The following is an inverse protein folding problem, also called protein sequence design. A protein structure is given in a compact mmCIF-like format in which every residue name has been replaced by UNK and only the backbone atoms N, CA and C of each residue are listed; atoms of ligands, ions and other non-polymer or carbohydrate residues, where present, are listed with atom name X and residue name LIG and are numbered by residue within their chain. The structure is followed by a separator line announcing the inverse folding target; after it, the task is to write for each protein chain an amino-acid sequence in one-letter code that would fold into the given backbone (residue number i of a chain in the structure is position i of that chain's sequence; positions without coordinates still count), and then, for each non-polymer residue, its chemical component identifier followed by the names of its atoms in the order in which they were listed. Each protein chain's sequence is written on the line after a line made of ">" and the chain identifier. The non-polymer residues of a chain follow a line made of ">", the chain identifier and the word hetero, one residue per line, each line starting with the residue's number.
data_IF_181724933707
#
_entry.id   IF_181724933707
#
_cell.length_a   1.000
_cell.length_b   1.000
_cell.length_c   1.000
_cell.angle_alpha   90.00
_cell.angle_beta   90.00
_cell.angle_gamma   90.00
#
_symmetry.space_group_name_H-M   'P 1'
#
loop_
_entity.id
_entity.type
_entity.pdbx_description
1 polymer ?
#
# COMPACT_ATOMS: atom_id res chain seq x y z
N UNK A 1 16.10 27.03 6.08
CA UNK A 1 16.09 25.60 6.89
C UNK A 1 15.99 23.87 6.49
N UNK A 2 16.19 23.13 7.17
CA UNK A 2 17.25 22.11 6.69
C UNK A 2 15.79 20.87 6.20
N UNK A 3 16.07 20.60 5.16
CA UNK A 3 15.18 19.89 4.83
C UNK A 3 15.47 18.33 5.31
N UNK A 4 14.72 17.89 6.49
CA UNK A 4 14.44 16.52 7.08
C UNK A 4 14.57 15.57 5.64
N UNK A 5 15.75 14.95 4.73
CA UNK A 5 15.29 13.95 3.98
C UNK A 5 14.60 13.16 5.00
N UNK A 6 13.06 12.97 4.75
CA UNK A 6 12.55 11.77 5.78
C UNK A 6 12.87 10.38 4.82
N UNK A 7 14.16 9.92 5.42
CA UNK A 7 14.38 8.43 4.90
C UNK A 7 13.73 7.41 5.52
N UNK A 8 13.29 6.77 4.23
CA UNK A 8 12.50 5.21 4.55
C UNK A 8 13.74 4.57 5.78
N UNK A 9 12.60 3.77 6.30
CA UNK A 9 12.70 3.25 7.29
C UNK A 9 13.70 2.31 6.57
N UNK A 10 14.62 1.36 6.99
CA UNK A 10 15.82 0.31 6.67
C UNK A 10 14.08 -1.28 7.05
N UNK A 11 14.31 -2.26 5.72
CA UNK A 11 13.30 -3.43 6.12
C UNK A 11 13.89 -3.83 7.12
N UNK A 12 14.81 -4.02 7.63
CA UNK A 12 15.52 -5.27 8.29
C UNK A 12 15.25 -4.36 9.71
N UNK A 13 15.63 -2.81 10.03
CA UNK A 13 15.64 -2.12 10.88
C UNK A 13 13.79 -1.91 11.51
N UNK A 14 13.12 -1.94 10.62
CA UNK A 14 11.30 -1.74 10.52
C UNK A 14 10.72 -3.05 11.23
N UNK A 15 11.47 -4.50 10.47
CA UNK A 15 11.23 -5.96 10.77
C UNK A 15 11.65 -5.97 12.33
N UNK A 16 12.43 -5.46 12.45
CA UNK A 16 13.27 -5.49 14.37
C UNK A 16 12.34 -4.41 15.07
N UNK A 17 11.82 -3.44 14.71
CA UNK A 17 11.10 -3.09 15.47
C UNK A 17 9.60 -3.34 15.93
N UNK A 18 9.15 -3.98 14.94
CA UNK A 18 7.59 -4.59 14.85
C UNK A 18 7.86 -5.83 15.61
N UNK A 19 8.62 -6.53 15.58
CA UNK A 19 9.20 -8.15 16.32
C UNK A 19 9.12 -7.52 17.58
N UNK A 20 9.75 -6.76 18.07
CA UNK A 20 10.34 -6.13 19.76
C UNK A 20 9.13 -5.56 20.15
N UNK A 21 8.33 -5.16 19.40
CA UNK A 21 6.95 -4.59 19.70
C UNK A 21 5.54 -6.10 19.75
N UNK A 22 6.02 -6.94 19.30
CA UNK A 22 5.02 -7.78 19.64
C UNK A 22 3.82 -7.62 18.24
N UNK A 23 4.21 -6.85 17.55
CA UNK A 23 3.69 -6.70 16.50
C UNK A 23 3.49 -7.82 15.04
N UNK A 24 2.42 -8.52 14.51
CA UNK A 24 2.35 -9.66 14.06
C UNK A 24 2.06 -9.38 12.02
N UNK A 25 2.68 -8.22 12.31
CA UNK A 25 2.77 -7.91 10.77
C UNK A 25 4.75 -7.57 10.05
N UNK A 26 4.94 -7.84 9.00
CA UNK A 26 6.00 -7.72 8.58
C UNK A 26 6.13 -6.52 7.79
N UNK A 27 7.78 -5.68 7.33
CA UNK A 27 7.64 -4.61 6.96
C UNK A 27 6.62 -4.65 5.45
N UNK A 28 6.48 -5.54 4.74
CA UNK A 28 5.63 -5.63 3.44
C UNK A 28 4.12 -5.60 3.74
N UNK A 29 3.98 -5.69 4.81
CA UNK A 29 2.46 -5.92 5.06
C UNK A 29 2.23 -4.64 5.69
N UNK A 30 2.79 -4.09 6.63
CA UNK A 30 3.10 -2.76 7.12
C UNK A 30 3.03 -1.69 6.05
N UNK A 31 3.88 -1.89 5.44
CA UNK A 31 3.89 -0.86 4.00
C UNK A 31 2.62 -0.63 2.79
N UNK A 32 2.25 -2.19 2.89
CA UNK A 32 1.09 -2.47 2.00
C UNK A 32 -0.09 -1.51 2.74
N UNK A 33 -0.55 -2.21 4.58
CA UNK A 33 -1.32 -1.12 5.13
C UNK A 33 -1.78 0.17 5.02
N UNK A 34 -0.19 0.85 5.09
CA UNK A 34 -0.12 2.39 4.60
C UNK A 34 -0.29 2.95 4.22
N UNK A 35 0.01 1.90 2.43
CA UNK A 35 -0.01 2.07 1.17
C UNK A 35 -2.00 2.52 0.73
N UNK A 36 -2.30 1.90 0.91
CA UNK A 36 -3.35 1.13 0.90
C UNK A 36 -4.44 2.22 1.71
N UNK A 37 -4.38 2.90 2.93
CA UNK A 37 -4.87 3.74 3.35
C UNK A 37 -5.15 4.95 2.87
N UNK A 38 -3.68 5.55 2.49
CA UNK A 38 -2.77 6.51 1.49
C UNK A 38 -3.76 6.60 0.12
N UNK A 39 -3.34 5.41 -0.34
CA UNK A 39 -4.48 5.65 -1.81
C UNK A 39 -5.96 5.09 -1.98
N UNK A 40 -6.77 5.55 -0.43
CA UNK A 40 -7.92 5.25 -0.24
C UNK A 40 -7.98 6.50 0.15
N UNK A 41 -7.20 7.58 0.32
CA UNK A 41 -7.68 8.83 0.35
C UNK A 41 -7.77 9.75 1.62
N UNK A 42 -6.98 8.86 2.57
CA UNK A 42 -6.62 9.54 4.19
C UNK A 42 -5.79 10.14 3.83
N UNK A 43 -5.63 11.48 4.51
CA UNK A 43 -5.20 12.54 4.30
C UNK A 43 -4.71 13.27 5.46
N UNK A 44 -5.17 12.77 6.47
CA UNK A 44 -4.98 13.17 7.99
C UNK A 44 -4.17 12.57 8.98
N UNK A 45 -3.74 12.46 10.11
CA UNK A 45 -3.55 12.00 10.91
C UNK A 45 -4.42 10.43 11.73
N UNK A 46 -6.16 10.35 11.38
CA UNK A 46 -6.57 9.03 11.71
C UNK A 46 -6.10 8.01 10.98
N UNK A 47 -5.09 7.77 10.07
CA UNK A 47 -4.29 6.57 9.98
C UNK A 47 -3.45 6.15 10.93
N UNK A 48 -2.98 6.63 11.89
CA UNK A 48 -2.46 6.40 13.11
C UNK A 48 -3.40 5.21 14.43
N UNK A 49 -4.88 5.88 13.87
CA UNK A 49 -5.63 5.00 14.84
C UNK A 49 -6.38 3.86 13.62
N UNK A 50 -6.23 3.93 12.96
CA UNK A 50 -6.40 2.62 11.84
C UNK A 50 -6.03 1.89 12.02
N UNK A 51 -4.39 2.10 11.86
CA UNK A 51 -3.43 1.02 11.73
C UNK A 51 -3.28 0.47 13.19
N UNK A 52 -3.46 1.22 14.35
CA UNK A 52 -3.77 0.50 15.72
C UNK A 52 -4.75 -0.46 15.57
N UNK A 53 -6.08 -0.28 15.42
CA UNK A 53 -6.95 -0.59 15.34
C UNK A 53 -7.00 -2.23 14.16
N UNK A 54 -5.77 -2.10 13.20
CA UNK A 54 -5.85 -3.12 12.38
C UNK A 54 -4.50 -4.08 12.86
N UNK A 55 -3.45 -3.82 13.21
CA UNK A 55 -2.07 -4.49 13.67
C UNK A 55 -1.83 -4.37 14.97
N UNK A 56 -2.63 -3.84 16.35
CA UNK A 56 -2.25 -3.79 17.58
C UNK A 56 -3.61 -3.78 18.39
N UNK A 57 -4.90 -4.37 17.94
CA UNK A 57 -6.06 -4.50 18.80
C UNK A 57 -6.63 -3.02 19.44
N UNK A 58 -6.38 -2.26 18.44
CA UNK A 58 -6.79 -0.96 18.89
C UNK A 58 -5.25 0.34 20.17
N UNK A 59 -4.49 -0.62 20.57
CA UNK A 59 -3.43 0.06 21.71
C UNK A 59 -2.73 0.74 20.80
N UNK A 60 -2.19 2.71 21.23
CA UNK A 60 -1.07 2.87 20.39
C UNK A 60 -0.42 2.26 20.29
N UNK A 61 1.04 2.44 19.77
CA UNK A 61 1.78 1.86 19.35
C UNK A 61 2.97 2.75 20.81
N UNK A 62 4.49 2.13 20.91
CA UNK A 62 5.29 3.02 21.65
C UNK A 62 5.56 4.13 20.71
N UNK A 63 6.71 5.36 21.52
CA UNK A 63 7.20 6.18 20.86
C UNK A 63 8.47 5.36 19.97
N UNK A 64 8.65 3.96 20.02
CA UNK A 64 10.10 3.73 19.39
C UNK A 64 9.72 3.44 17.98
N UNK A 65 8.31 2.73 18.47
CA UNK A 65 7.58 2.15 16.89
C UNK A 65 7.04 3.24 16.20
N UNK A 66 6.29 4.03 16.78
CA UNK A 66 5.38 5.32 16.19
C UNK A 66 6.19 6.14 15.22
N UNK A 67 7.55 6.11 15.52
CA UNK A 67 8.68 7.10 14.44
C UNK A 67 8.74 6.47 13.08
N UNK A 68 8.83 4.97 13.12
CA UNK A 68 9.47 4.40 11.78
C UNK A 68 8.86 4.66 11.17
N UNK A 69 7.11 4.38 12.13
CA UNK A 69 6.12 4.13 11.18
C UNK A 69 5.12 5.47 10.73
N UNK A 70 5.71 6.52 11.03
CA UNK A 70 5.78 8.16 11.02
C UNK A 70 6.39 8.26 9.57
N UNK A 71 7.64 8.19 10.15
CA UNK A 71 8.66 8.39 8.46
C UNK A 71 8.53 7.28 7.41
N UNK A 72 8.11 6.09 7.46
CA UNK A 72 6.87 5.28 6.52
C UNK A 72 6.34 5.77 5.56
N UNK A 73 5.17 6.37 6.83
CA UNK A 73 3.75 6.96 6.15
C UNK A 73 4.43 8.04 5.53
N UNK A 74 5.26 8.97 6.22
CA UNK A 74 4.95 10.13 5.30
C UNK A 74 6.03 10.40 3.48
N UNK A 75 7.33 9.16 3.83
CA UNK A 75 7.34 8.68 2.73
C UNK A 75 7.07 7.97 1.51
N UNK A 76 5.61 7.05 2.38
CA UNK A 76 5.09 6.65 0.86
C UNK A 76 3.77 7.50 0.53
N UNK A 77 3.34 8.81 1.33
CA UNK A 77 2.77 10.13 0.83
C UNK A 77 3.31 10.42 -0.49
N UNK A 78 4.61 11.04 -0.01
CA UNK A 78 5.58 11.97 -0.55
C UNK A 78 6.05 11.01 -2.13
N UNK A 79 6.19 9.45 -2.02
CA UNK A 79 6.34 9.22 -3.35
C UNK A 79 4.87 8.97 -4.46
N UNK A 80 3.90 8.71 -3.73
CA UNK A 80 2.42 9.00 -4.48
C UNK A 80 2.49 9.77 -5.54
N UNK A 81 2.68 11.14 -4.19
CA UNK A 81 2.52 12.65 -4.97
C UNK A 81 3.62 12.53 -6.37
N UNK A 82 4.53 12.13 -6.25
CA UNK A 82 5.85 11.87 -7.85
C UNK A 82 5.68 12.24 -8.95
N UNK A 83 5.41 12.68 -9.60
CA UNK A 83 4.88 12.66 -11.04
C UNK A 83 6.12 11.67 -11.87
N UNK A 84 7.42 11.62 -10.95
CA UNK A 84 8.12 10.95 -11.67
C UNK A 84 8.30 9.42 -10.72
N UNK A 85 7.19 8.83 -10.79
CA UNK A 85 6.73 7.14 -10.20
C UNK A 85 7.78 6.99 -9.41
N UNK A 86 7.83 6.89 -8.62
CA UNK A 86 9.45 7.03 -6.96
C UNK A 86 8.44 5.98 -6.33
N UNK A 87 7.14 5.59 -6.37
CA UNK A 87 6.57 5.02 -5.71
C UNK A 87 6.94 3.47 -5.86
N UNK A 88 7.34 2.94 -5.11
CA UNK A 88 8.13 1.15 -4.82
C UNK A 88 7.72 0.91 -3.98
N UNK A 89 7.29 -0.83 -4.14
CA UNK A 89 6.89 -1.58 -3.24
C UNK A 89 8.22 -2.34 -1.82
N UNK A 90 7.60 -1.75 -0.68
CA UNK A 90 9.11 -2.45 0.55
C UNK A 90 8.41 -3.86 0.30
N UNK A 91 9.99 -4.81 -0.10
CA UNK A 91 9.62 -6.02 -0.20
C UNK A 91 11.07 -6.41 0.11
N UNK A 92 11.59 -7.61 0.62
CA UNK A 92 12.85 -8.09 1.33
C UNK A 92 13.55 -8.68 -0.10
N UNK A 93 15.28 -8.16 -0.03
CA UNK A 93 15.61 -7.82 -1.15
C UNK A 93 17.17 -8.77 -0.61
N UNK A 94 17.43 -8.65 0.33
CA UNK A 94 18.86 -9.37 0.99
C UNK A 94 18.65 -10.80 -0.07
N UNK A 95 20.46 -11.09 0.34
CA UNK A 95 21.06 -11.96 -0.61
C UNK A 95 20.44 -13.49 -0.28
N UNK A 96 19.83 -13.71 1.22
CA UNK A 96 19.69 -15.06 1.36
C UNK A 96 18.21 -15.15 1.34
N UNK A 97 17.13 -13.97 0.91
CA UNK A 97 15.67 -14.05 0.17
C UNK A 97 15.88 -14.92 -0.88
N UNK A 98 14.96 -15.97 -1.23
CA UNK A 98 14.38 -16.29 -2.19
C UNK A 98 13.34 -15.62 -3.40
N UNK A 99 13.00 -16.40 -3.92
CA UNK A 99 12.05 -16.06 -4.94
C UNK A 99 11.08 -16.29 -4.30
N UNK A 100 10.41 -17.78 -3.75
CA UNK A 100 9.24 -18.29 -2.53
C UNK A 100 9.06 -16.78 -1.34
N UNK A 101 10.36 -16.38 -0.73
CA UNK A 101 9.76 -15.49 0.45
C UNK A 101 9.39 -13.82 -0.41
N UNK A 102 9.97 -13.77 -1.87
CA UNK A 102 9.28 -12.82 -2.38
C UNK A 102 7.86 -12.59 -2.48
N UNK A 103 7.57 -13.39 -3.14
CA UNK A 103 5.86 -13.89 -3.82
C UNK A 103 5.00 -13.96 -2.49
N UNK A 104 5.43 -14.33 -1.17
CA UNK A 104 4.57 -14.55 -0.06
C UNK A 104 5.03 -13.12 0.46
N UNK A 105 6.06 -12.48 0.43
CA UNK A 105 5.97 -10.75 1.36
C UNK A 105 5.04 -10.25 -0.15
N UNK A 106 4.94 -10.27 -1.69
CA UNK A 106 4.18 -9.51 -2.67
C UNK A 106 2.50 -9.79 -1.65
N UNK A 107 2.24 -11.29 -1.73
CA UNK A 107 0.99 -11.40 -1.42
C UNK A 107 0.37 -10.92 -0.05
N UNK A 108 0.81 -11.05 0.71
CA UNK A 108 1.13 -10.02 2.45
C UNK A 108 1.57 -8.44 2.12
N UNK A 109 1.41 -7.58 0.78
CA UNK A 109 1.62 -6.69 0.90
C UNK A 109 0.34 -6.11 0.28
N UNK A 110 -0.13 -6.72 -0.62
CA UNK A 110 -1.27 -6.82 -1.68
C UNK A 110 -2.55 -7.12 -0.46
N UNK A 111 -2.67 -8.12 0.23
CA UNK A 111 -3.10 -8.17 1.20
C UNK A 111 -3.80 -7.23 2.30
N UNK A 112 -2.83 -6.29 2.67
CA UNK A 112 -2.69 -5.67 3.76
C UNK A 112 -2.64 -4.08 2.69
N UNK A 113 -2.60 -4.10 1.51
CA UNK A 113 -3.54 -2.81 0.76
C UNK A 113 -4.48 -2.89 0.52
N UNK A 114 -5.11 -3.83 0.18
CA UNK A 114 -6.58 -4.17 0.21
C UNK A 114 -7.81 -3.77 1.60
N UNK A 115 -6.77 -4.22 2.18
CA UNK A 115 -7.28 -3.98 4.08
C UNK A 115 -6.85 -2.34 4.39
N UNK A 116 -5.77 -1.41 3.84
CA UNK A 116 -6.14 -0.11 4.10
C UNK A 116 -7.05 0.51 3.40
N UNK A 117 -6.84 0.02 1.60
CA UNK A 117 -8.25 0.65 0.94
C UNK A 117 -9.75 -0.10 1.22
N UNK A 118 -10.09 -0.65 1.92
CA UNK A 118 -11.11 -1.15 2.06
C UNK A 118 -11.55 -0.35 3.34
N UNK A 119 -10.51 0.04 5.01
CA UNK A 119 -11.43 0.64 5.64
C UNK A 119 -11.29 1.88 5.29
N UNK A 120 -10.67 2.71 4.47
CA UNK A 120 -10.74 3.96 4.06
C UNK A 120 -11.89 4.05 2.38
N UNK A 121 -12.16 2.97 2.21
CA UNK A 121 -12.76 3.44 0.99
C UNK A 121 -14.50 2.27 1.52
N UNK A 122 -15.26 2.56 2.19
CA UNK A 122 -16.54 1.57 2.71
C UNK A 122 -17.82 1.52 1.31
N UNK A 123 -17.27 1.73 0.45
CA UNK A 123 -18.06 1.07 -1.35
C UNK A 123 -17.19 0.81 -2.07
N UNK A 124 -16.28 0.45 -1.64
CA UNK A 124 -14.88 -0.42 -2.54
C UNK A 124 -15.76 -1.43 -3.36
N UNK A 125 -16.56 -2.39 -3.08
CA UNK A 125 -17.75 -3.04 -4.17
C UNK A 125 -18.19 -2.31 -5.18
N UNK A 126 -18.58 -1.17 -4.88
CA UNK A 126 -19.25 -0.37 -6.24
C UNK A 126 -18.04 0.05 -6.87
N UNK A 127 -16.86 0.25 -6.65
CA UNK A 127 -15.79 0.85 -7.54
C UNK A 127 -16.31 -0.18 -8.85
N UNK A 128 -16.12 0.63 -10.20
CA UNK A 128 -16.46 -0.32 -11.63
C UNK A 128 -15.35 0.24 -12.60
N UNK A 129 -14.88 0.05 -13.53
CA UNK A 129 -14.06 0.80 -14.62
C UNK A 129 -12.83 -0.10 -14.18
N UNK A 130 -11.60 0.55 -14.54
CA UNK A 130 -10.21 0.39 -14.29
C UNK A 130 -9.69 0.02 -13.15
N UNK A 131 -10.54 0.79 -12.18
CA UNK A 131 -9.64 0.68 -10.99
C UNK A 131 -10.72 -0.55 -10.27
N UNK A 132 -11.92 -0.89 -10.58
CA UNK A 132 -12.39 -1.55 -9.81
C UNK A 132 -12.06 -2.84 -9.90
N UNK A 133 -11.37 -3.20 -11.40
CA UNK A 133 -10.68 -4.46 -12.25
C UNK A 133 -9.35 -4.73 -11.87
N UNK A 134 -8.85 -3.64 -11.35
CA UNK A 134 -7.69 -3.28 -10.49
C UNK A 134 -7.60 -4.36 -9.82
N UNK A 135 -8.62 -3.69 -8.53
CA UNK A 135 -8.91 -4.50 -7.92
C UNK A 135 -9.29 -5.49 -7.22
N UNK A 136 -10.27 -5.99 -8.06
CA UNK A 136 -10.29 -7.54 -8.38
C UNK A 136 -8.77 -8.19 -8.79
N UNK A 137 -8.21 -7.98 -10.13
CA UNK A 137 -6.99 -8.39 -10.15
C UNK A 137 -6.03 -8.85 -8.74
N UNK A 138 -5.78 -7.54 -7.92
CA UNK A 138 -5.19 -7.45 -6.81
C UNK A 138 -5.43 -8.67 -5.89
N UNK A 139 -6.95 -8.66 -5.48
CA UNK A 139 -7.63 -9.84 -4.94
C UNK A 139 -7.53 -10.92 -5.02
N UNK A 140 -7.48 -11.71 -6.71
CA UNK A 140 -6.78 -12.51 -7.27
C UNK A 140 -5.29 -12.99 -6.96
N UNK A 141 -4.42 -11.82 -6.90
CA UNK A 141 -2.83 -11.72 -6.76
C UNK A 141 -2.81 -12.54 -5.31
N UNK A 142 -3.19 -11.71 -3.98
CA UNK A 142 -3.41 -11.56 -3.19
C UNK A 142 -3.59 -13.16 -2.59
N UNK A 143 -3.69 -14.18 -3.24
CA UNK A 143 -4.30 -15.35 -3.30
C UNK A 143 -3.61 -16.54 -3.84
N UNK A 144 -2.83 -15.87 -5.28
CA UNK A 144 -1.92 -16.61 -5.93
C UNK A 144 -1.03 -17.13 -4.88
N UNK A 145 -0.70 -18.92 -5.17
CA UNK A 145 0.21 -19.58 -4.81
C UNK A 145 1.03 -19.64 -6.16
N UNK A 146 2.50 -20.24 -6.01
CA UNK A 146 3.13 -20.66 -6.89
C UNK A 146 3.71 -22.07 -7.05
N UNK A 147 4.12 -22.67 -8.31
CA UNK A 147 4.14 -24.09 -8.34
C UNK A 147 6.15 -24.40 -7.52
N UNK A 148 5.81 -24.74 -6.32
CA UNK A 148 7.67 -24.97 -6.08
C UNK A 148 8.29 -25.69 -7.14
N UNK A 149 7.44 -26.75 -7.68
CA UNK A 149 8.22 -27.49 -9.18
C UNK A 149 9.16 -26.95 -10.29
N UNK A 150 8.07 -25.49 -10.47
CA UNK A 150 8.18 -24.75 -11.88
C UNK A 150 10.06 -24.16 -11.62
N UNK A 151 10.47 -23.68 -12.70
CA UNK A 151 11.69 -22.78 -12.95
C UNK A 151 11.55 -21.94 -12.34
N UNK A 152 13.12 -21.62 -11.34
CA UNK A 152 13.09 -20.50 -9.87
C UNK A 152 13.35 -18.87 -11.73
N UNK A 153 14.01 -18.87 -12.19
CA UNK A 153 14.50 -18.09 -13.38
C UNK A 153 13.17 -17.33 -14.15
N UNK A 154 12.49 -18.70 -14.32
CA UNK A 154 11.00 -18.09 -14.91
C UNK A 154 9.78 -17.51 -14.00
N UNK A 155 10.19 -18.07 -13.07
CA UNK A 155 8.91 -17.86 -11.74
C UNK A 155 9.76 -15.96 -10.91
N UNK A 156 11.02 -15.64 -10.96
CA UNK A 156 11.51 -15.18 -11.02
C UNK A 156 11.01 -13.64 -11.79
N UNK A 157 10.79 -13.67 -13.33
CA UNK A 157 10.59 -12.83 -14.60
C UNK A 157 8.98 -12.90 -13.91
N UNK A 158 8.04 -13.81 -14.09
CA UNK A 158 6.91 -13.50 -13.84
C UNK A 158 6.38 -12.73 -12.11
N UNK A 159 7.21 -13.08 -11.15
CA UNK A 159 7.10 -12.50 -10.25
C UNK A 159 7.52 -10.71 -10.69
N UNK A 160 8.37 -10.23 -11.42
CA UNK A 160 8.77 -8.82 -11.15
C UNK A 160 7.70 -8.02 -11.93
N UNK A 161 6.95 -8.86 -13.08
CA UNK A 161 6.04 -8.57 -13.72
C UNK A 161 5.00 -8.15 -13.29
N UNK A 162 4.71 -8.69 -11.77
CA UNK A 162 3.15 -8.86 -11.39
C UNK A 162 3.44 -7.61 -9.86
N UNK A 163 4.73 -7.93 -9.26
CA UNK A 163 5.30 -6.26 -8.62
C UNK A 163 5.22 -4.78 -9.26
N UNK A 164 5.12 -5.29 -10.63
CA UNK A 164 5.51 -3.83 -11.21
C UNK A 164 3.71 -3.69 -11.30
N UNK A 165 2.75 -4.51 -11.99
CA UNK A 165 1.47 -4.51 -12.07
C UNK A 165 0.60 -4.09 -10.54
N UNK A 166 0.94 -4.75 -9.35
CA UNK A 166 0.80 -4.11 -7.99
C UNK A 166 0.86 -2.48 -7.74
N UNK A 167 2.44 -2.24 -8.17
CA UNK A 167 2.78 -0.84 -8.07
C UNK A 167 1.88 0.08 -9.12
N UNK A 168 1.74 -0.16 -10.21
CA UNK A 168 0.52 0.79 -10.97
C UNK A 168 -0.79 0.99 -10.41
N UNK A 169 -1.51 -0.80 -9.79
CA UNK A 169 -2.39 -0.83 -9.53
C UNK A 169 -2.64 0.15 -8.63
N UNK A 170 -2.04 0.25 -7.52
CA UNK A 170 -2.08 1.49 -6.55
C UNK A 170 -1.83 2.71 -6.90
N UNK A 171 -0.89 3.24 -7.38
CA UNK A 171 -1.54 4.42 -8.48
C UNK A 171 -2.08 4.73 -8.75
N UNK A 172 -3.17 3.73 -9.47
CA UNK A 172 -4.30 3.79 -9.81
C UNK A 172 -5.18 4.17 -9.38
N UNK A 173 -5.36 3.36 -7.94
CA UNK A 173 -6.31 3.54 -6.95
C UNK A 173 -6.13 4.23 -6.09
N UNK A 174 -4.81 5.66 -5.90
CA UNK A 174 -4.70 6.32 -5.32
C UNK A 174 -5.01 8.16 -6.24
N UNK A 175 -4.69 7.60 -7.73
CA UNK A 175 -5.37 8.33 -8.97
C UNK A 175 -6.80 8.94 -8.27
N UNK A 176 -7.37 7.74 -8.18
CA UNK A 176 -9.23 7.19 -8.31
C UNK A 176 -9.71 8.27 -6.73
N UNK A 177 -9.32 8.23 -5.99
CA UNK A 177 -9.52 8.07 -4.62
C UNK A 177 -9.06 9.45 -3.59
N UNK A 178 -8.14 10.27 -4.67
CA UNK A 178 -7.27 11.51 -4.11
C UNK A 178 -7.98 12.39 -4.94
N UNK A 179 -8.08 11.89 -6.20
CA UNK A 179 -8.71 13.29 -7.08
C UNK A 179 -10.19 13.86 -7.28
N UNK A 180 -10.20 14.98 -6.90
CA UNK A 180 -11.94 15.33 -7.23
C UNK A 180 -12.16 14.64 -8.41
N UNK A 181 -13.37 14.02 -8.58
CA UNK A 181 -14.09 13.42 -10.01
C UNK A 181 -14.66 15.03 -10.66
N UNK A 182 -14.28 15.17 -12.21
CA UNK A 182 -14.68 16.27 -12.66
C UNK A 182 -16.18 16.30 -12.31
N UNK A 183 -16.71 16.91 -11.50
CA UNK A 183 -17.93 16.60 -11.88
C UNK A 183 -18.44 17.43 -12.72
N UNK A 184 -19.39 16.80 -13.44
CA UNK A 184 -20.61 17.02 -14.67
C UNK A 184 -20.69 18.51 -14.65
N UNK A 185 -20.78 18.99 -16.07
CA UNK A 185 -20.75 20.74 -16.29
C UNK A 185 -21.84 20.63 -15.67
N UNK A 186 -21.97 22.32 -14.12
CA UNK A 186 -23.75 22.80 -14.10
C UNK A 186 -24.19 22.91 -15.39
N UNK A 187 -25.69 21.80 -15.04
CA UNK A 187 -26.58 22.29 -15.99
C UNK A 187 -27.41 23.28 -15.91
N UNK A 188 -27.22 24.76 -16.38
CA UNK A 188 -27.28 26.09 -16.11
C UNK A 188 -29.04 26.06 -16.66
N UNK A 189 -29.97 25.88 -15.20
CA UNK A 189 -30.89 26.18 -15.60
C UNK A 189 -31.63 27.26 -16.31
N UNK A 190 -32.61 27.30 -17.58
CA UNK A 190 -32.86 28.76 -17.79
C UNK A 190 -33.43 29.64 -16.90
N UNK A 191 -32.95 30.65 -16.74
CA UNK A 191 -33.59 31.80 -15.94
C UNK A 191 -34.58 32.41 -16.77
N UNK A 192 -36.25 31.91 -16.30
CA UNK A 192 -37.00 32.87 -17.08
C UNK A 192 -36.97 34.45 -16.60
N UNK A 193 -36.67 35.44 -17.38
CA UNK A 193 -37.60 36.51 -17.48
C UNK A 193 -37.66 36.94 -18.32
#
# INVERSE_FOLDING_TARGET
>A
MMSSQNATPDYNALAAALSQHGVGMTPAEMHGLLSGILCGGNADNSWKTLVHDLANEGMAFSQTLSLPLQSLHESIATALEDDGFLFQLMLPADDDITVFDRADALAGWVNHFLLGLGVTQPKLDKVTGETGEAIDDLRTIAQLGYDEDEDQEELEQSLEEVIEYVRVAALLCHDTFTRPQPTAPEVQKPTLH
#
